data_IF_810425090692
#
_entry.id   IF_810425090692
#
_cell.length_a   1.000
_cell.length_b   1.000
_cell.length_c   1.000
_cell.angle_alpha   90.00
_cell.angle_beta   90.00
_cell.angle_gamma   90.00
#
_symmetry.space_group_name_H-M   'P 1'
#
loop_
_entity.id
_entity.type
_entity.pdbx_description
1 polymer ?
#
# COMPACT_ATOMS: atom_id res chain seq x y z
N UNK A 1 5.44 -2.34 -23.76
CA UNK A 1 4.53 -2.66 -24.44
C UNK A 1 3.53 -2.65 -24.00
N UNK A 2 2.87 -1.09 -23.83
CA UNK A 2 1.26 -1.06 -23.56
C UNK A 2 0.64 -1.40 -24.46
N UNK A 3 -0.48 -2.11 -24.52
CA UNK A 3 -1.71 -1.97 -25.65
C UNK A 3 -2.25 -3.25 -24.67
N UNK A 4 -3.12 -2.93 -23.94
CA UNK A 4 -3.93 -3.95 -23.50
C UNK A 4 -5.06 -2.75 -22.67
N UNK A 5 -5.79 -1.85 -23.06
CA UNK A 5 -5.70 -0.21 -23.00
C UNK A 5 -6.84 0.12 -21.33
N UNK A 6 -7.33 -0.32 -20.31
CA UNK A 6 -7.83 -0.12 -19.37
C UNK A 6 -8.17 -0.82 -18.66
N UNK A 7 -8.85 -1.88 -18.71
CA UNK A 7 -8.65 -3.25 -17.60
C UNK A 7 -7.36 -3.41 -16.76
N UNK A 8 -6.40 -3.37 -17.27
CA UNK A 8 -5.38 -3.61 -17.01
C UNK A 8 -4.64 -2.34 -16.35
N UNK A 9 -4.97 -1.28 -16.86
CA UNK A 9 -4.42 -0.06 -15.56
C UNK A 9 -5.38 0.07 -14.34
N UNK A 10 -6.45 -0.23 -14.78
CA UNK A 10 -6.92 0.19 -13.53
C UNK A 10 -7.10 -1.34 -12.49
N UNK A 11 -6.86 -2.10 -12.65
CA UNK A 11 -6.05 -4.11 -12.21
C UNK A 11 -4.98 -2.98 -11.02
N UNK A 12 -3.91 -2.50 -11.73
CA UNK A 12 -2.40 -2.44 -11.84
C UNK A 12 -2.51 -0.96 -10.44
N UNK A 13 -3.13 -0.21 -10.76
CA UNK A 13 -3.23 1.15 -10.04
C UNK A 13 -4.52 0.62 -8.80
N UNK A 14 -5.18 -0.41 -8.30
CA UNK A 14 -5.82 -1.18 -7.28
C UNK A 14 -5.15 -1.85 -6.56
N UNK A 15 -4.04 -2.45 -7.69
CA UNK A 15 -2.93 -3.00 -6.67
C UNK A 15 -1.93 -2.45 -6.03
N UNK A 16 -1.48 -1.43 -6.81
CA UNK A 16 -0.62 0.02 -5.68
C UNK A 16 -1.55 0.78 -4.73
N UNK A 17 -2.58 1.13 -4.90
CA UNK A 17 -3.47 2.02 -3.66
C UNK A 17 -3.49 0.65 -2.52
N UNK A 18 -4.29 -0.48 -2.49
CA UNK A 18 -3.53 -1.33 -1.71
C UNK A 18 -2.51 -1.86 -0.91
N UNK A 19 -1.65 -1.91 -1.69
CA UNK A 19 -0.37 -1.81 -1.31
C UNK A 19 -0.04 -0.23 -0.15
N UNK A 20 -0.26 0.50 -1.09
CA UNK A 20 0.34 1.65 0.08
C UNK A 20 -0.69 1.96 0.99
N UNK A 21 -1.90 1.58 0.72
CA UNK A 21 -2.66 1.65 1.80
C UNK A 21 -2.01 0.89 3.20
N UNK A 22 -1.98 -0.22 2.66
CA UNK A 22 -1.54 -1.63 3.67
C UNK A 22 0.03 -0.79 4.36
N UNK A 23 1.08 -0.13 3.31
CA UNK A 23 2.38 0.54 4.26
C UNK A 23 1.88 1.72 4.80
N UNK A 24 0.81 2.43 4.28
CA UNK A 24 0.91 3.79 5.24
C UNK A 24 -0.17 3.51 6.52
N UNK A 25 -0.41 2.52 7.01
CA UNK A 25 -1.05 1.81 8.53
C UNK A 25 -0.13 1.14 8.88
N UNK A 26 0.86 0.22 8.08
CA UNK A 26 1.98 -0.48 8.77
C UNK A 26 3.09 0.19 9.44
N UNK A 27 3.68 1.12 8.32
CA UNK A 27 5.19 1.95 8.79
C UNK A 27 4.96 3.48 9.13
N UNK A 28 3.44 3.71 9.31
CA UNK A 28 3.54 5.24 9.33
C UNK A 28 2.29 5.44 10.23
N UNK A 29 2.05 4.67 10.87
CA UNK A 29 1.09 5.00 11.80
C UNK A 29 0.86 6.03 12.95
N UNK A 30 2.18 6.30 12.86
CA UNK A 30 2.77 7.67 13.60
C UNK A 30 2.06 9.18 12.98
N UNK A 31 1.79 9.22 11.80
CA UNK A 31 1.29 10.01 10.55
C UNK A 31 -0.30 10.37 10.47
N UNK A 32 -0.83 9.12 10.64
CA UNK A 32 -2.34 9.31 10.95
C UNK A 32 -2.43 9.29 12.58
N UNK A 33 -3.88 10.08 13.03
CA UNK A 33 -4.12 10.71 13.51
C UNK A 33 -4.77 9.45 14.12
N UNK A 34 -4.89 8.61 14.16
CA UNK A 34 -5.76 7.17 14.77
C UNK A 34 -4.68 6.18 15.34
N UNK A 35 -5.03 6.00 16.70
CA UNK A 35 -4.53 4.62 17.30
C UNK A 35 -4.15 3.67 16.74
N UNK A 36 -2.88 3.31 17.49
CA UNK A 36 -1.71 2.10 16.70
C UNK A 36 -2.94 0.64 16.89
N UNK A 37 -3.60 0.55 17.71
CA UNK A 37 -4.48 -0.09 17.87
C UNK A 37 -5.60 -0.62 16.69
N UNK A 38 -5.95 0.52 16.75
CA UNK A 38 -7.39 0.20 15.15
C UNK A 38 -6.69 0.47 14.05
N UNK A 39 -5.40 1.00 13.68
CA UNK A 39 -4.65 0.10 12.37
C UNK A 39 -4.18 -1.13 12.69
N UNK A 40 -3.57 -1.59 13.79
CA UNK A 40 -3.31 -3.26 13.59
C UNK A 40 -4.73 -3.81 13.77
N UNK A 41 -6.06 -3.53 14.26
CA UNK A 41 -7.03 -4.14 13.52
C UNK A 41 -7.48 -4.11 12.65
N UNK A 42 -7.30 -2.92 11.61
CA UNK A 42 -7.58 -2.78 10.41
C UNK A 42 -6.55 -3.79 9.50
N UNK A 43 -5.35 -4.25 9.95
CA UNK A 43 -4.90 -5.04 9.04
C UNK A 43 -4.44 -6.73 9.39
N UNK A 44 -5.38 -7.09 10.68
CA UNK A 44 -5.71 -8.28 11.13
C UNK A 44 -5.91 -8.91 10.00
N UNK A 45 -5.37 -10.62 9.84
CA UNK A 45 -5.69 -11.47 9.05
C UNK A 45 -6.84 -11.94 9.78
N UNK A 46 -7.92 -12.95 9.18
CA UNK A 46 -8.78 -13.95 9.51
C UNK A 46 -8.48 -15.40 9.35
N UNK A 47 -8.33 -16.00 10.46
CA UNK A 47 -7.43 -17.46 10.15
C UNK A 47 -8.04 -18.50 9.60
N UNK A 48 -9.31 -18.59 9.66
CA UNK A 48 -10.26 -19.33 9.02
C UNK A 48 -10.56 -19.20 7.49
N UNK A 49 -10.19 -18.32 6.58
CA UNK A 49 -10.07 -17.82 5.62
C UNK A 49 -9.15 -17.22 4.91
N UNK A 50 -8.22 -18.68 4.57
CA UNK A 50 -7.35 -18.34 3.90
C UNK A 50 -7.97 -17.58 2.23
N UNK A 51 -8.12 -16.26 1.84
CA UNK A 51 -8.04 -16.17 0.35
C UNK A 51 -8.27 -16.75 -0.69
N UNK A 52 -9.75 -17.09 -0.18
CA UNK A 52 -10.24 -17.90 -1.68
C UNK A 52 -11.30 -16.70 -2.37
N UNK A 53 -10.80 -17.13 -3.71
CA UNK A 53 -11.51 -16.28 -4.97
C UNK A 53 -12.83 -16.61 -4.68
N UNK A 54 -13.84 -15.74 -3.91
CA UNK A 54 -15.41 -15.64 -4.10
C UNK A 54 -15.90 -14.50 -3.76
N UNK A 55 -15.90 -13.58 -5.32
CA UNK A 55 -16.52 -12.40 -5.27
C UNK A 55 -17.97 -12.38 -4.45
N UNK A 56 -18.68 -13.34 -3.66
CA UNK A 56 -19.81 -13.46 -3.24
C UNK A 56 -19.54 -12.34 -2.04
N UNK A 57 -20.14 -10.81 -2.04
CA UNK A 57 -20.83 -10.02 -1.43
C UNK A 57 -21.82 -10.80 -0.52
N UNK A 58 -21.11 -11.34 0.46
CA UNK A 58 -22.13 -11.99 1.95
C UNK A 58 -22.28 -11.04 2.62
N UNK A 59 -23.63 -10.21 2.65
CA UNK A 59 -23.92 -9.35 3.34
C UNK A 59 -23.92 -9.90 4.84
N UNK A 60 -23.47 -8.74 5.79
CA UNK A 60 -23.26 -8.73 6.69
C UNK A 60 -22.01 -8.51 7.66
N UNK A 61 -21.25 -9.18 7.56
CA UNK A 61 -19.28 -8.98 8.14
C UNK A 61 -18.33 -8.62 7.34
N UNK A 62 -17.80 -7.87 7.42
CA UNK A 62 -17.10 -7.36 5.81
C UNK A 62 -15.26 -8.65 6.02
N UNK A 63 -15.26 -8.88 5.42
CA UNK A 63 -13.90 -9.67 4.37
C UNK A 63 -12.42 -8.89 5.09
N UNK A 64 -12.34 -10.18 6.23
CA UNK A 64 -10.54 -9.46 6.81
C UNK A 64 -9.10 -9.46 5.37
N UNK A 65 -8.31 -8.96 5.69
CA UNK A 65 -8.20 -8.04 6.40
C UNK A 65 -8.96 -6.60 6.42
N UNK A 66 -9.52 -5.61 6.68
CA UNK A 66 -9.90 -4.44 6.50
C UNK A 66 -9.58 -3.61 6.01
N UNK A 67 -8.45 -3.65 5.61
CA UNK A 67 -7.89 -2.46 4.80
C UNK A 67 -8.10 -2.52 3.63
N UNK A 68 -8.11 -4.01 2.67
CA UNK A 68 -8.50 -4.32 1.68
C UNK A 68 -9.86 -3.34 0.93
N UNK A 69 -10.62 -3.75 2.19
CA UNK A 69 -11.84 -2.55 1.52
C UNK A 69 -12.14 -1.64 1.64
N UNK A 70 -11.20 -0.83 2.48
CA UNK A 70 -10.87 0.44 2.73
C UNK A 70 -10.03 0.60 1.09
N UNK A 71 -9.04 0.48 1.37
CA UNK A 71 -8.53 0.22 -0.27
C UNK A 71 -9.17 0.07 -1.25
N UNK A 72 -10.22 -0.60 -1.44
CA UNK A 72 -11.21 -0.91 -3.44
C UNK A 72 -11.71 0.34 -2.34
N UNK A 73 -12.74 0.52 -1.24
CA UNK A 73 -13.24 1.72 -1.40
C UNK A 73 -12.57 2.82 -2.08
N UNK A 74 -11.81 3.44 -1.61
CA UNK A 74 -10.31 4.89 -1.98
C UNK A 74 -10.54 4.10 -3.45
N UNK A 75 -10.62 3.72 -4.17
CA UNK A 75 -10.35 3.67 -5.21
C UNK A 75 -11.49 3.43 -6.23
N UNK A 76 -12.47 3.17 -5.89
CA UNK A 76 -13.91 3.16 -6.42
C UNK A 76 -14.04 4.75 -6.09
N UNK A 77 -14.22 5.22 -5.09
CA UNK A 77 -13.90 7.05 -5.10
C UNK A 77 -13.37 7.43 -5.83
N UNK A 78 -12.23 6.93 -5.79
CA UNK A 78 -10.91 8.30 -6.74
C UNK A 78 -11.45 7.88 -8.62
N UNK A 79 -11.77 6.91 -8.93
CA UNK A 79 -12.28 6.42 -10.21
C UNK A 79 -13.74 6.87 -10.77
N UNK A 80 -14.58 7.12 -10.07
CA UNK A 80 -15.76 7.29 -10.40
C UNK A 80 -16.75 8.35 -10.30
N UNK A 81 -15.90 9.69 -9.52
CA UNK A 81 -16.22 11.10 -9.07
C UNK A 81 -17.68 10.93 -8.31
N UNK A 82 -17.80 9.76 -8.03
CA UNK A 82 -19.48 9.96 -7.92
C UNK A 82 -19.58 8.87 -6.35
N UNK A 83 -20.58 9.90 -5.61
CA UNK A 83 -20.59 9.49 -3.75
C UNK A 83 -21.41 8.45 -3.94
N UNK A 84 -21.54 7.22 -3.50
CA UNK A 84 -23.07 7.01 -2.98
C UNK A 84 -22.61 6.16 -1.32
N UNK A 85 -23.49 7.55 -0.40
CA UNK A 85 -22.92 6.83 0.71
C UNK A 85 -24.10 5.84 1.12
N UNK A 86 -25.05 5.56 0.32
CA UNK A 86 -26.61 4.71 0.49
C UNK A 86 -26.34 3.99 1.90
N UNK A 87 -27.08 4.81 2.57
CA UNK A 87 -27.76 4.31 3.55
C UNK A 87 -29.02 3.18 3.13
N UNK A 88 -28.52 2.35 3.84
CA UNK A 88 -30.21 1.44 4.25
C UNK A 88 -31.18 2.63 4.74
N UNK A 89 -31.93 2.55 3.82
CA UNK A 89 -33.13 3.57 4.17
C UNK A 89 -33.95 3.44 5.58
N UNK A 90 -33.89 4.28 6.39
CA UNK A 90 -34.89 4.48 7.85
C UNK A 90 -34.73 5.45 8.47
N UNK A 91 -35.33 6.63 8.04
CA UNK A 91 -36.01 7.26 9.26
C UNK A 91 -35.19 8.21 9.91
N UNK A 92 -34.38 9.38 9.80
CA UNK A 92 -34.38 10.54 11.03
C UNK A 92 -34.46 11.83 10.69
N UNK A 93 -35.30 12.73 11.32
CA UNK A 93 -35.54 14.04 10.97
C UNK A 93 -34.54 15.09 12.06
N UNK A 94 -33.85 16.14 11.54
CA UNK A 94 -32.83 17.28 12.06
C UNK A 94 -31.88 16.72 12.24
N UNK A 95 -30.91 15.40 12.01
CA UNK A 95 -29.78 15.13 11.89
C UNK A 95 -29.05 15.74 10.57
N UNK A 96 -29.65 15.98 9.46
CA UNK A 96 -29.25 16.03 8.30
C UNK A 96 -27.94 17.30 7.99
N UNK A 97 -28.36 18.43 8.63
CA UNK A 97 -27.49 19.47 8.02
C UNK A 97 -25.96 19.31 8.29
N UNK A 98 -25.36 18.92 9.76
CA UNK A 98 -24.63 18.64 10.65
C UNK A 98 -23.53 17.78 9.62
N UNK A 99 -24.50 16.13 9.34
CA UNK A 99 -23.75 15.08 8.63
C UNK A 99 -23.59 15.68 7.17
N UNK A 100 -24.54 16.65 6.56
CA UNK A 100 -23.87 16.95 5.10
C UNK A 100 -22.38 18.08 5.27
N UNK A 101 -22.43 19.02 6.41
CA UNK A 101 -20.69 19.13 6.22
C UNK A 101 -19.89 18.88 6.09
N UNK A 102 -19.70 17.11 7.31
CA UNK A 102 -18.89 16.35 7.36
C UNK A 102 -18.94 15.59 6.22
N UNK A 103 -19.75 15.21 5.85
CA UNK A 103 -19.43 14.52 4.77
C UNK A 103 -19.13 14.77 3.34
N UNK A 104 -19.64 16.37 3.29
CA UNK A 104 -18.69 17.15 1.90
C UNK A 104 -17.35 17.24 2.11
N UNK A 105 -16.91 17.94 3.32
CA UNK A 105 -15.91 17.99 3.82
C UNK A 105 -14.68 16.62 3.86
N UNK A 106 -15.21 15.20 4.34
CA UNK A 106 -14.55 14.24 4.06
C UNK A 106 -14.86 13.98 2.06
N UNK A 107 -15.32 13.90 1.51
CA UNK A 107 -15.67 13.64 -0.14
C UNK A 107 -14.99 14.57 -0.54
N UNK A 108 -14.51 16.36 -0.22
CA UNK A 108 -13.40 16.74 -0.99
C UNK A 108 -12.18 16.29 -0.65
N UNK A 109 -11.72 15.84 0.74
CA UNK A 109 -10.67 15.32 1.02
C UNK A 109 -10.06 14.28 0.10
N UNK A 110 -11.06 13.57 -0.31
CA UNK A 110 -10.69 12.07 -0.59
C UNK A 110 -10.35 12.66 -2.04
N UNK A 111 -11.22 13.06 -2.86
CA UNK A 111 -11.35 13.68 -4.14
C UNK A 111 -9.72 14.41 -3.96
N UNK A 112 -9.17 15.17 -3.37
CA UNK A 112 -7.83 16.16 -3.58
C UNK A 112 -6.94 15.29 -3.00
N UNK A 113 -6.88 14.77 -2.26
CA UNK A 113 -6.13 13.72 -1.56
C UNK A 113 -5.31 12.45 -2.48
N UNK A 114 -6.79 11.86 -2.96
CA UNK A 114 -7.01 10.33 -4.25
C UNK A 114 -6.63 11.06 -5.46
N UNK A 115 -6.88 12.65 -6.01
CA UNK A 115 -6.01 13.00 -7.65
C UNK A 115 -4.81 12.86 -7.71
N UNK A 116 -4.21 13.53 -6.08
CA UNK A 116 -3.01 13.48 -6.23
C UNK A 116 -2.22 12.86 -6.16
N UNK A 117 -2.91 11.19 -5.51
CA UNK A 117 -2.34 9.78 -5.19
C UNK A 117 -2.11 9.60 -6.68
N UNK A 118 -3.37 9.48 -7.64
CA UNK A 118 -3.48 8.68 -9.07
C UNK A 118 -3.00 9.87 -9.71
N UNK A 119 -2.22 11.12 -9.39
CA UNK A 119 -1.08 11.61 -10.85
C UNK A 119 0.05 11.40 -10.44
N UNK A 120 0.26 10.44 -8.69
CA UNK A 120 1.88 10.61 -8.71
C UNK A 120 1.99 8.95 -9.55
N UNK A 121 0.96 7.98 -9.25
CA UNK A 121 0.86 6.89 -9.87
C UNK A 121 1.03 6.44 -11.32
N UNK A 122 -0.17 7.10 -12.05
CA UNK A 122 0.23 7.93 -13.22
C UNK A 122 1.44 8.28 -13.80
N UNK A 123 2.48 8.99 -13.06
CA UNK A 123 3.50 9.55 -13.50
C UNK A 123 4.71 8.45 -13.52
N UNK A 124 4.60 7.51 -12.75
CA UNK A 124 5.66 5.61 -12.72
C UNK A 124 5.58 5.24 -13.97
N UNK A 125 6.81 5.55 -14.40
CA UNK A 125 7.83 4.87 -15.64
C UNK A 125 7.85 3.20 -15.38
N UNK A 126 8.33 3.08 -14.22
CA UNK A 126 8.83 1.66 -14.09
C UNK A 126 8.36 1.12 -12.59
N UNK A 127 7.87 -0.23 -12.37
CA UNK A 127 8.03 -0.67 -11.10
C UNK A 127 9.28 -1.94 -10.48
N UNK A 128 9.36 -1.79 -9.62
CA UNK A 128 10.35 -2.70 -9.23
C UNK A 128 10.21 -3.26 -8.14
N UNK A 129 10.60 -4.39 -7.53
CA UNK A 129 10.83 -5.38 -6.47
C UNK A 129 11.74 -5.82 -5.71
N UNK A 130 11.83 -5.25 -4.64
CA UNK A 130 13.46 -5.10 -3.83
C UNK A 130 12.96 -5.90 -2.57
N UNK A 131 13.87 -6.65 -1.70
CA UNK A 131 13.56 -7.69 -0.83
C UNK A 131 13.98 -6.79 0.63
N UNK A 132 13.72 -7.15 1.83
CA UNK A 132 14.50 -6.99 2.65
C UNK A 132 15.85 -7.81 3.21
N UNK A 133 16.51 -6.94 3.67
CA UNK A 133 17.03 -6.08 4.43
C UNK A 133 16.51 -4.10 3.49
N UNK A 134 16.70 -4.61 2.16
CA UNK A 134 17.21 -3.47 1.04
C UNK A 134 16.30 -2.95 1.02
N UNK A 135 15.27 -3.38 1.02
CA UNK A 135 14.13 -1.93 0.75
C UNK A 135 13.80 -1.19 2.65
N UNK A 136 13.90 -1.81 3.15
CA UNK A 136 14.07 -0.84 4.58
C UNK A 136 15.36 0.33 4.65
N UNK A 137 16.59 -0.41 3.70
CA UNK A 137 17.51 0.47 3.31
C UNK A 137 17.60 1.53 2.61
N UNK A 138 16.78 1.39 1.59
CA UNK A 138 16.25 2.10 0.24
C UNK A 138 15.25 3.79 1.22
N UNK A 139 14.56 2.84 1.95
CA UNK A 139 13.61 3.53 2.71
C UNK A 139 14.40 4.82 3.74
N UNK A 140 15.48 4.51 4.43
CA UNK A 140 16.19 5.06 5.61
C UNK A 140 16.89 5.96 4.44
N UNK A 141 17.41 5.81 3.67
CA UNK A 141 17.66 6.43 2.71
C UNK A 141 19.68 5.92 2.76
N UNK A 142 19.92 4.64 2.90
CA UNK A 142 20.67 3.94 3.29
C UNK A 142 21.86 3.31 1.97
N UNK A 143 20.62 2.87 1.26
CA UNK A 143 21.20 2.34 -0.05
C UNK A 143 20.64 3.27 -0.77
N UNK A 144 21.31 3.71 -2.34
CA UNK A 144 20.53 4.66 -2.97
C UNK A 144 21.01 4.08 -4.60
N UNK A 145 21.83 3.18 -4.72
CA UNK A 145 22.03 2.48 -5.76
C UNK A 145 21.78 1.06 -6.13
N UNK A 146 20.70 0.76 -7.13
CA UNK A 146 19.77 -0.55 -7.22
C UNK A 146 20.47 -1.33 -8.65
N UNK A 147 21.22 -2.10 -8.08
CA UNK A 147 21.99 -3.07 -8.85
C UNK A 147 21.14 -4.16 -9.94
N UNK A 148 20.60 -4.13 -11.48
CA UNK A 148 19.98 -4.67 -12.69
C UNK A 148 20.54 -5.77 -13.26
N UNK A 149 20.24 -6.73 -13.85
CA UNK A 149 20.88 -7.15 -15.05
C UNK A 149 20.06 -6.48 -16.11
N UNK A 150 20.33 -6.36 -17.24
CA UNK A 150 20.25 -4.72 -17.95
C UNK A 150 19.21 -5.79 -19.10
N UNK A 151 18.39 -6.38 -18.47
CA UNK A 151 17.50 -6.53 -19.71
C UNK A 151 16.70 -5.69 -20.36
N UNK A 152 16.00 -5.99 -21.21
CA UNK A 152 15.17 -4.97 -22.29
C UNK A 152 14.11 -4.62 -21.45
N UNK A 153 13.56 -4.89 -19.96
CA UNK A 153 12.64 -4.21 -19.40
C UNK A 153 13.58 -3.22 -18.49
N UNK A 154 14.17 -3.13 -18.21
CA UNK A 154 15.26 -1.57 -17.56
C UNK A 154 16.34 -1.38 -18.75
N UNK A 155 16.44 -1.96 -19.29
CA UNK A 155 17.74 -1.02 -20.41
C UNK A 155 16.91 0.18 -20.96
N UNK A 156 15.94 0.11 -20.90
CA UNK A 156 14.63 1.72 -20.99
C UNK A 156 14.67 2.53 -19.98
N UNK A 157 15.50 2.56 -18.62
CA UNK A 157 15.48 3.35 -17.86
C UNK A 157 16.24 4.64 -18.35
N UNK A 158 15.82 5.72 -18.27
CA UNK A 158 16.54 7.13 -17.89
C UNK A 158 16.42 8.13 -16.75
N UNK A 159 17.39 8.91 -17.22
CA UNK A 159 17.34 10.06 -16.12
C UNK A 159 16.31 10.56 -15.76
N UNK A 160 15.68 10.72 -14.71
CA UNK A 160 14.71 11.61 -14.25
C UNK A 160 13.24 11.03 -14.27
N UNK A 161 13.48 9.44 -14.62
CA UNK A 161 12.03 8.25 -14.82
C UNK A 161 12.08 8.14 -13.12
N UNK A 162 10.44 7.82 -12.76
CA UNK A 162 9.99 7.72 -11.12
C UNK A 162 9.88 6.26 -11.56
N UNK A 163 10.57 5.97 -10.20
CA UNK A 163 10.47 4.07 -10.29
C UNK A 163 9.31 4.09 -8.69
N UNK A 164 8.50 2.80 -8.98
CA UNK A 164 8.05 2.35 -8.32
C UNK A 164 8.04 1.72 -7.45
N UNK A 165 8.48 1.22 -6.19
CA UNK A 165 9.24 0.08 -5.42
C UNK A 165 8.14 -0.59 -4.51
N UNK A 166 8.24 -1.86 -4.73
CA UNK A 166 7.36 -2.13 -4.06
C UNK A 166 5.75 -1.85 -3.77
N UNK A 167 5.34 -1.32 -5.03
CA UNK A 167 4.20 -0.70 -5.19
C UNK A 167 3.98 0.40 -4.03
N UNK A 168 4.95 0.94 -3.84
CA UNK A 168 4.45 1.96 -2.19
C UNK A 168 5.42 3.18 -1.81
N UNK A 169 7.03 2.86 -2.67
CA UNK A 169 7.77 4.21 -2.53
C UNK A 169 7.78 4.70 -3.53
N UNK A 170 7.83 5.89 -4.18
CA UNK A 170 8.47 6.22 -5.68
C UNK A 170 10.30 7.22 -5.55
N UNK A 171 10.55 6.77 -6.25
CA UNK A 171 12.28 7.18 -6.25
C UNK A 171 12.19 7.69 -7.52
N UNK A 172 13.38 9.04 -7.41
CA UNK A 172 13.77 9.45 -9.05
C UNK A 172 14.91 8.97 -9.50
N UNK A 173 15.26 8.72 -10.32
CA UNK A 173 16.56 7.81 -11.47
C UNK A 173 17.28 9.19 -11.42
N UNK A 174 18.19 9.43 -10.11
CA UNK A 174 19.30 10.98 -10.73
C UNK A 174 20.16 10.15 -10.89
N UNK A 175 20.70 8.89 -12.31
CA UNK A 175 21.65 8.61 -12.73
C UNK A 175 21.74 6.84 -13.36
N UNK A 176 22.53 6.50 -14.43
CA UNK A 176 22.60 5.08 -14.57
C UNK A 176 23.99 5.11 -15.23
N UNK A 177 24.52 3.79 -15.14
CA UNK A 177 26.10 3.25 -15.39
C UNK A 177 25.68 1.98 -15.85
N UNK A 178 26.39 1.37 -16.80
CA UNK A 178 26.42 0.29 -17.31
C UNK A 178 27.08 -0.60 -17.06
N UNK A 179 27.92 -1.61 -16.36
CA UNK A 179 28.83 -2.38 -16.26
C UNK A 179 28.65 -3.88 -17.25
N UNK A 180 30.20 -4.57 -17.10
CA UNK A 180 29.50 -5.98 -17.94
C UNK A 180 28.98 -7.08 -17.08
N UNK A 181 29.51 -6.61 -15.60
CA UNK A 181 29.54 -7.98 -14.57
C UNK A 181 29.14 -6.99 -13.23
N UNK A 182 28.63 -7.65 -12.39
CA UNK A 182 28.05 -7.60 -11.17
C UNK A 182 29.28 -6.86 -10.19
N UNK A 183 30.13 -7.93 -10.23
CA UNK A 183 31.91 -7.95 -9.70
C UNK A 183 32.41 -6.35 -10.43
N UNK A 184 32.44 -5.76 -11.45
CA UNK A 184 32.83 -4.32 -12.18
C UNK A 184 31.59 -3.54 -11.27
N UNK A 185 31.01 -3.38 -11.03
CA UNK A 185 29.75 -2.54 -10.82
C UNK A 185 29.93 -2.33 -9.38
N UNK A 186 30.10 -3.51 -8.52
CA UNK A 186 30.60 -3.53 -7.03
C UNK A 186 32.02 -2.93 -6.57
N UNK A 187 32.82 -3.44 -7.36
CA UNK A 187 34.41 -2.56 -7.31
C UNK A 187 34.29 -1.27 -7.56
N UNK A 188 33.62 -0.81 -8.70
CA UNK A 188 33.46 0.61 -9.44
C UNK A 188 32.61 1.44 -8.48
N UNK A 189 31.35 0.99 -7.95
CA UNK A 189 30.42 1.80 -7.56
C UNK A 189 30.29 1.48 -5.79
N UNK A 190 30.28 2.56 -4.82
CA UNK A 190 30.13 2.50 -3.48
C UNK A 190 29.45 0.94 -2.90
N UNK A 191 30.27 -0.15 -2.09
CA UNK A 191 29.69 -1.45 -1.62
C UNK A 191 28.29 -0.81 -0.86
N UNK A 192 28.82 0.05 0.16
CA UNK A 192 28.09 0.65 1.86
C UNK A 192 26.47 1.23 0.59
N UNK A 193 26.43 2.17 -0.63
CA UNK A 193 25.46 2.60 -1.54
C UNK A 193 24.38 1.55 -2.12
N UNK A 194 25.14 0.63 -2.83
CA UNK A 194 24.76 -0.60 -3.36
C UNK A 194 24.14 -1.54 -2.39
N UNK A 195 25.07 -2.28 -1.54
CA UNK A 195 24.36 -3.15 -0.65
C UNK A 195 24.81 -3.12 0.33
N UNK A 196 24.08 -2.07 1.87
CA UNK A 196 24.69 -1.63 2.71
C UNK A 196 24.58 -2.96 3.93
N UNK A 197 25.75 -3.15 4.62
CA UNK A 197 26.02 -3.69 5.70
C UNK A 197 26.86 -4.95 4.50
N UNK A 198 26.76 -5.61 3.46
CA UNK A 198 27.78 -6.53 3.01
C UNK A 198 29.27 -5.95 2.92
N UNK A 199 30.36 -6.80 3.42
CA UNK A 199 31.47 -6.57 3.79
C UNK A 199 32.82 -6.23 2.54
N UNK A 200 31.68 -7.36 0.73
CA UNK A 200 32.88 -8.12 0.58
C UNK A 200 32.35 -7.83 -1.04
N UNK A 201 32.90 -8.01 -2.16
CA UNK A 201 32.40 -8.11 -3.17
C UNK A 201 32.03 -9.94 -3.62
N UNK A 202 32.68 -10.60 -3.18
CA UNK A 202 31.63 -11.88 -2.80
C UNK A 202 30.81 -12.25 -2.29
N UNK A 203 30.27 -11.92 -1.19
CA UNK A 203 29.43 -11.62 -0.65
C UNK A 203 28.33 -10.95 -1.05
N UNK A 204 28.74 -9.87 -2.01
CA UNK A 204 27.81 -9.12 -2.44
C UNK A 204 27.54 -9.92 -4.12
N UNK A 205 27.90 -10.76 -4.64
CA UNK A 205 27.57 -11.60 -5.55
C UNK A 205 26.86 -12.85 -5.49
N UNK A 206 26.91 -13.21 -4.64
CA UNK A 206 26.19 -14.19 -3.91
C UNK A 206 24.59 -13.81 -3.16
N UNK A 207 24.36 -12.28 -2.84
CA UNK A 207 23.70 -11.58 -2.91
C UNK A 207 22.63 -11.89 -4.30
N UNK A 208 23.50 -11.39 -5.45
CA UNK A 208 23.13 -10.97 -6.87
C UNK A 208 22.32 -12.75 -7.73
N UNK A 209 23.50 -13.64 -6.90
CA UNK A 209 23.19 -14.94 -7.81
C UNK A 209 21.65 -15.66 -7.24
N UNK A 210 21.17 -15.40 -6.43
CA UNK A 210 19.75 -15.27 -5.55
C UNK A 210 18.46 -15.18 -6.69
N UNK A 211 18.97 -14.08 -7.71
CA UNK A 211 17.56 -13.36 -8.73
C UNK A 211 18.30 -13.83 -9.78
N UNK A 212 19.63 -13.73 -10.52
CA UNK A 212 20.12 -13.67 -11.66
C UNK A 212 21.73 -14.83 -11.86
N UNK A 213 21.20 -15.66 -12.81
CA UNK A 213 22.71 -16.63 -13.28
C UNK A 213 23.74 -15.62 -13.99
N UNK A 214 24.27 -16.76 -14.01
CA UNK A 214 25.79 -15.88 -14.73
C UNK A 214 25.98 -15.71 -16.00
N UNK A 215 25.17 -16.94 -16.93
CA UNK A 215 25.07 -16.50 -18.03
C UNK A 215 24.30 -15.36 -18.50
N UNK A 216 22.85 -15.23 -17.33
CA UNK A 216 22.18 -13.94 -18.45
C UNK A 216 22.63 -12.75 -17.78
N UNK A 217 23.58 -12.38 -16.30
CA UNK A 217 24.66 -11.41 -16.55
C UNK A 217 25.56 -11.20 -17.35
N UNK A 218 26.50 -12.43 -18.29
CA UNK A 218 27.19 -12.17 -18.99
C UNK A 218 26.23 -11.57 -20.76
N UNK A 219 25.05 -11.82 -20.82
CA UNK A 219 24.94 -11.97 -21.66
C UNK A 219 24.10 -10.24 -21.96
N UNK A 220 23.63 -9.61 -21.09
CA UNK A 220 22.68 -8.69 -20.84
C UNK A 220 23.55 -7.26 -20.27
N UNK A 221 24.98 -7.87 -19.28
CA UNK A 221 25.65 -6.98 -18.77
C UNK A 221 24.63 -6.78 -17.31
N UNK A 222 25.16 -5.53 -16.63
CA UNK A 222 24.64 -4.52 -15.61
C UNK A 222 24.25 -3.55 -15.35
N UNK A 223 23.22 -3.21 -14.90
CA UNK A 223 22.85 -1.64 -14.57
C UNK A 223 23.06 -1.29 -13.07
N UNK A 224 23.43 -0.07 -12.85
CA UNK A 224 23.63 0.52 -11.31
C UNK A 224 22.54 1.55 -11.55
N UNK A 225 21.39 1.49 -11.12
CA UNK A 225 20.66 2.55 -11.13
C UNK A 225 20.50 3.32 -9.96
N UNK A 226 20.90 5.09 -10.13
CA UNK A 226 21.04 5.53 -8.76
C UNK A 226 20.21 6.04 -8.79
N UNK A 227 19.22 6.26 -7.41
CA UNK A 227 17.72 6.45 -6.96
C UNK A 227 17.62 7.42 -5.70
N UNK A 228 17.08 8.54 -5.76
CA UNK A 228 16.52 9.30 -4.67
C UNK A 228 14.98 9.07 -4.51
N UNK A 229 14.88 8.93 -3.14
CA UNK A 229 13.56 9.42 -2.75
C UNK A 229 13.00 10.57 -2.90
N UNK A 230 11.78 10.50 -3.22
CA UNK A 230 10.77 11.65 -4.06
C UNK A 230 10.78 12.38 -2.49
N UNK A 231 10.45 13.52 -2.62
CA UNK A 231 9.86 14.16 -1.54
C UNK A 231 8.16 14.09 -1.04
N UNK A 232 7.43 14.15 -2.33
CA UNK A 232 6.08 13.80 -2.28
C UNK A 232 5.36 12.44 -2.13
N UNK A 233 5.61 11.33 -0.82
CA UNK A 233 5.28 10.29 -1.30
C UNK A 233 3.95 9.57 -1.11
N UNK A 234 3.58 8.92 -1.83
CA UNK A 234 2.10 8.18 -1.86
C UNK A 234 1.30 7.91 -0.29
N UNK A 235 2.76 7.38 0.73
CA UNK A 235 1.64 6.96 1.66
C UNK A 235 1.74 8.43 2.68
N UNK A 236 2.53 9.92 2.53
CA UNK A 236 2.32 10.74 2.94
C UNK A 236 0.78 11.20 3.13
N UNK A 237 0.61 10.75 1.34
CA UNK A 237 -1.23 11.81 0.89
C UNK A 237 -2.13 10.59 2.03
N UNK A 238 -1.98 9.49 2.03
CA UNK A 238 -2.68 8.44 2.61
C UNK A 238 -2.69 9.11 4.28
N UNK A 239 -1.46 9.08 4.61
CA UNK A 239 -1.60 9.36 5.75
C UNK A 239 -2.31 10.87 6.29
N UNK A 240 -1.84 11.44 5.75
CA UNK A 240 -3.00 12.79 5.77
C UNK A 240 -4.26 12.77 5.42
N UNK A 241 -5.13 11.59 4.60
CA UNK A 241 -6.16 11.30 3.69
C UNK A 241 -6.65 10.93 5.26
N UNK A 242 -6.21 9.53 5.78
CA UNK A 242 -6.60 9.04 6.67
C UNK A 242 -6.67 9.80 8.49
N UNK A 243 -5.95 10.51 8.30
CA UNK A 243 -5.82 11.68 9.80
C UNK A 243 -6.64 12.65 9.31
N UNK A 244 -7.17 12.98 7.97
CA UNK A 244 -8.31 14.08 7.76
C UNK A 244 -9.76 13.22 8.24
N UNK A 245 -9.87 12.12 7.59
CA UNK A 245 -11.32 11.43 7.88
C UNK A 245 -11.52 11.11 9.24
N UNK A 246 -10.08 11.03 10.36
CA UNK A 246 -10.57 10.08 11.26
C UNK A 246 -11.29 8.89 11.46
N UNK A 247 -11.66 8.64 12.62
CA UNK A 247 -12.20 7.10 13.03
C UNK A 247 -13.48 7.24 11.93
N UNK A 248 -14.19 8.28 12.36
CA UNK A 248 -15.23 8.37 11.50
C UNK A 248 -15.05 7.70 10.04
N UNK A 249 -14.69 8.97 9.42
CA UNK A 249 -14.21 8.63 7.98
C UNK A 249 -14.11 7.12 7.14
N UNK A 250 -12.88 6.93 8.19
CA UNK A 250 -12.59 5.52 7.59
C UNK A 250 -13.45 4.78 8.49
N UNK A 251 -14.72 4.55 9.21
CA UNK A 251 -15.25 3.95 9.61
C UNK A 251 -16.85 3.50 8.34
N UNK A 252 -16.63 4.90 8.11
CA UNK A 252 -17.70 5.58 6.69
C UNK A 252 -17.63 4.94 5.41
N UNK A 253 -16.16 4.63 5.42
CA UNK A 253 -15.36 3.86 4.17
C UNK A 253 -15.41 2.35 4.11
N UNK A 254 -15.72 1.85 5.34
CA UNK A 254 -15.61 0.41 5.37
C UNK A 254 -17.63 0.22 5.49
N UNK A 255 -18.25 0.88 5.09
CA UNK A 255 -19.57 0.86 5.30
C UNK A 255 -20.08 1.06 6.33
N UNK A 256 -19.83 1.31 7.76
CA UNK A 256 -19.93 1.31 9.03
C UNK A 256 -20.97 2.47 9.24
N UNK A 257 -21.71 2.61 9.92
CA UNK A 257 -22.93 3.79 10.94
C UNK A 257 -22.37 4.13 11.62
N UNK A 258 -22.39 5.15 12.40
CA UNK A 258 -22.12 5.92 13.45
C UNK A 258 -23.72 5.66 14.19
N UNK A 259 -23.71 5.33 15.44
CA UNK A 259 -24.81 5.34 16.32
C UNK A 259 -24.25 6.14 17.86
N UNK A 260 -25.48 6.71 18.25
CA UNK A 260 -24.93 6.93 19.70
C UNK A 260 -24.66 6.04 20.70
N UNK A 261 -23.52 6.31 21.03
CA UNK A 261 -23.55 5.29 22.27
C UNK A 261 -22.38 4.56 22.06
N UNK A 262 -22.14 4.38 20.78
CA UNK A 262 -20.90 3.25 20.37
C UNK A 262 -19.45 4.03 20.77
N UNK A 263 -18.48 2.97 20.84
CA UNK A 263 -16.99 3.24 20.86
C UNK A 263 -16.30 4.09 19.55
N UNK A 264 -15.76 5.36 19.40
CA UNK A 264 -15.91 5.73 18.04
C UNK A 264 -14.71 4.95 17.30
N UNK A 265 -14.07 4.18 18.35
CA UNK A 265 -12.57 3.38 17.44
C UNK A 265 -12.80 2.10 16.96
N UNK A 266 -14.63 1.96 17.29
CA UNK A 266 -15.12 0.18 17.19
C UNK A 266 -14.85 -0.32 15.76
N UNK A 267 -14.33 -1.02 15.49
CA UNK A 267 -14.33 -2.19 14.10
C UNK A 267 -14.93 -3.04 14.24
N UNK A 268 -16.03 -3.55 13.51
CA UNK A 268 -16.39 -5.08 13.59
C UNK A 268 -15.82 -6.30 13.77
N UNK A 269 -16.51 -7.02 14.25
CA UNK A 269 -14.69 -8.75 14.56
C UNK A 269 -14.78 -9.06 13.30
N UNK A 270 -14.09 -9.82 13.48
CA UNK A 270 -13.98 -10.98 12.58
C UNK A 270 -15.19 -11.99 12.00
N UNK A 271 -15.27 -12.93 11.24
CA UNK A 271 -16.10 -13.93 11.37
C UNK A 271 -16.06 -15.19 12.23
N UNK A 272 -14.86 -15.25 12.70
CA UNK A 272 -14.00 -16.26 13.42
C UNK A 272 -14.18 -16.29 14.59
N UNK A 273 -13.94 -14.67 14.76
CA UNK A 273 -14.10 -13.86 16.51
C UNK A 273 -16.02 -14.36 16.88
N UNK A 274 -16.99 -13.86 15.56
CA UNK A 274 -17.96 -13.82 15.99
C UNK A 274 -18.64 -15.43 16.21
N UNK A 275 -18.02 -16.20 15.09
CA UNK A 275 -18.54 -18.41 15.73
C UNK A 275 -17.93 -18.58 16.43
N UNK A 276 -16.91 -17.99 17.25
CA UNK A 276 -16.28 -18.06 18.75
C UNK A 276 -16.90 -17.77 19.81
N UNK A 277 -17.58 -16.43 19.74
CA UNK A 277 -18.65 -15.57 20.29
C UNK A 277 -19.67 -16.93 20.67
N UNK A 278 -20.44 -17.35 19.43
CA UNK A 278 -21.32 -18.27 19.30
C UNK A 278 -21.46 -19.95 20.46
N UNK A 279 -19.91 -20.31 20.54
CA UNK A 279 -19.56 -21.39 20.45
C UNK A 279 -19.14 -21.52 22.33
N UNK A 280 -19.06 -20.10 22.96
CA UNK A 280 -19.06 -19.52 24.14
C UNK A 280 -20.27 -20.21 25.21
N UNK A 281 -19.98 -21.30 26.24
CA UNK A 281 -21.63 -21.59 26.79
C UNK A 281 -21.92 -20.39 27.50
N UNK A 282 -22.95 -20.13 27.50
CA UNK A 282 -23.77 -19.10 28.02
C UNK A 282 -23.74 -19.72 29.73
N UNK A 283 -22.94 -18.72 30.22
CA UNK A 283 -22.87 -18.27 31.55
C UNK A 283 -23.98 -19.11 32.75
N UNK A 284 -24.01 -20.11 33.26
CA UNK A 284 -25.01 -20.91 33.81
C UNK A 284 -25.33 -20.22 35.46
N UNK A 285 -24.06 -19.63 36.05
CA UNK A 285 -23.88 -19.02 36.88
C UNK A 285 -25.16 -17.77 37.01
N UNK A 286 -26.39 -17.36 36.50
CA UNK A 286 -27.39 -16.31 37.43
C UNK A 286 -28.52 -17.45 38.41
N UNK A 287 -27.85 -17.10 39.58
CA UNK A 287 -28.69 -17.43 40.81
C UNK A 287 -30.00 -16.34 40.58
N UNK A 288 -30.75 -16.95 40.51
CA UNK A 288 -32.67 -16.70 40.23
C UNK A 288 -32.12 -16.44 42.14
#
# INVERSE_FOLDING_TARGET
MKKGGDDNESGWMRDCIDSVVKFTLQSHSHLINLSPQFCSKLLKHDPTYPSLHSQHSLKGVPLYPLYKHLASSLFCFMDSESFCWKTCNSTMTLQHTFMHHKHNHCHKLILDKGSQLLNILRSVSFELHVQEPFFSQLKDGLKTIEGRCATSKYSRIELGDLILINKSMVFEVQGIRQYPTFSDMLEAERMEKVLPGVESVEEGLEVYRRFYTEEKELENGVLAIIISKVAFQPYILLANLFSGLSYEGVQGLLGLMHTTGTNSDALPPSKSTLLASFNLPCNPNVKK
#
